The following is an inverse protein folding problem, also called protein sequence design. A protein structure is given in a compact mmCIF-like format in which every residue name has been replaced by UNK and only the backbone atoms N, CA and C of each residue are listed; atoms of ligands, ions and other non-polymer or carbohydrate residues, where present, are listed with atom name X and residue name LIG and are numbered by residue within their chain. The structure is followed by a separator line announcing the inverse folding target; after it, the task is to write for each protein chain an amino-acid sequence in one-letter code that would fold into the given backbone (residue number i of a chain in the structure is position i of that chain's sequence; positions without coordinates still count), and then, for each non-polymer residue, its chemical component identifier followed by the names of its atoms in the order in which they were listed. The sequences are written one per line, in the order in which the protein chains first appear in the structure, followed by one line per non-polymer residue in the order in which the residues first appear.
data_IF_024058747091
#
_entry.id   IF_024058747091
#
_cell.length_a   1.000
_cell.length_b   1.000
_cell.length_c   1.000
_cell.angle_alpha   90.00
_cell.angle_beta   90.00
_cell.angle_gamma   90.00
#
_symmetry.space_group_name_H-M   'P 1'
#
loop_
_entity.id
_entity.type
_entity.pdbx_description
1 polymer ?
#
# COMPACT_ATOMS: atom_id res chain seq x y z
N UNK A 1 2.38 -53.75 64.58
CA UNK A 1 3.32 -52.19 63.54
C UNK A 1 2.72 -52.33 62.19
N UNK A 2 2.23 -51.37 62.13
CA UNK A 2 0.97 -50.79 60.92
C UNK A 2 1.72 -50.62 60.15
N UNK A 3 2.53 -50.50 58.94
CA UNK A 3 2.91 -50.12 58.13
C UNK A 3 2.16 -49.28 57.01
N UNK A 4 1.75 -48.27 56.77
CA UNK A 4 1.30 -47.18 56.01
C UNK A 4 1.77 -46.79 54.71
N UNK A 5 1.58 -47.42 53.12
CA UNK A 5 2.21 -46.78 52.40
C UNK A 5 2.00 -46.07 51.90
N UNK A 6 2.63 -44.59 51.46
CA UNK A 6 1.85 -43.46 50.54
C UNK A 6 2.44 -43.40 49.32
N UNK A 7 1.40 -43.53 48.62
CA UNK A 7 1.56 -43.85 46.85
C UNK A 7 1.81 -42.19 46.74
N UNK A 8 3.09 -41.80 46.45
CA UNK A 8 3.13 -40.74 45.28
C UNK A 8 2.57 -40.74 44.44
N UNK A 9 1.30 -39.80 43.82
CA UNK A 9 1.02 -39.57 42.43
C UNK A 9 2.22 -38.31 41.91
N UNK A 10 2.68 -38.86 41.04
CA UNK A 10 3.47 -38.16 39.94
C UNK A 10 2.46 -37.36 38.89
N UNK A 11 2.06 -36.29 39.34
CA UNK A 11 1.50 -35.04 38.09
C UNK A 11 2.51 -34.85 37.17
N UNK A 12 2.67 -35.58 36.23
CA UNK A 12 3.24 -35.07 35.31
C UNK A 12 2.50 -34.00 33.87
N UNK A 13 2.96 -32.66 34.26
CA UNK A 13 2.01 -31.38 33.93
C UNK A 13 2.70 -31.79 32.39
N UNK A 14 1.76 -32.07 31.29
CA UNK A 14 2.19 -32.11 29.88
C UNK A 14 2.07 -30.32 29.25
N UNK A 15 3.07 -29.71 29.28
CA UNK A 15 3.36 -28.28 28.37
C UNK A 15 3.06 -28.83 26.95
N UNK A 16 1.86 -28.64 26.34
CA UNK A 16 2.19 -28.95 25.22
C UNK A 16 2.08 -27.15 24.25
N UNK A 17 3.40 -27.56 23.62
CA UNK A 17 4.26 -26.14 22.74
C UNK A 17 2.96 -25.84 21.81
N UNK A 18 2.56 -24.63 22.50
CA UNK A 18 1.66 -23.90 21.24
C UNK A 18 2.49 -23.14 19.86
N UNK A 19 2.34 -24.26 19.09
CA UNK A 19 3.01 -23.94 18.08
C UNK A 19 2.17 -22.63 17.65
N UNK A 20 2.64 -21.39 17.73
CA UNK A 20 2.39 -20.16 16.93
C UNK A 20 2.24 -20.30 15.74
N UNK A 21 1.17 -20.23 14.99
CA UNK A 21 1.14 -20.69 13.07
C UNK A 21 1.59 -19.35 13.03
N UNK A 22 2.22 -18.06 12.42
CA UNK A 22 2.59 -17.23 11.55
C UNK A 22 1.69 -17.42 10.91
N UNK A 23 0.39 -17.10 10.45
CA UNK A 23 -0.39 -17.00 8.97
C UNK A 23 0.79 -16.42 8.57
N UNK A 24 0.18 -16.82 7.07
CA UNK A 24 1.01 -16.19 5.97
C UNK A 24 -0.02 -14.86 6.02
N UNK A 25 0.76 -13.85 5.71
CA UNK A 25 0.30 -12.13 5.81
C UNK A 25 -0.48 -12.20 4.75
N UNK A 26 -1.66 -11.10 4.99
CA UNK A 26 -2.13 -11.25 3.51
C UNK A 26 -2.36 -10.51 2.95
N UNK A 27 -2.17 -10.57 1.60
CA UNK A 27 -1.95 -9.82 0.18
C UNK A 27 -3.04 -9.98 -0.42
N UNK A 28 -3.86 -8.95 -0.62
CA UNK A 28 -5.14 -8.82 -1.30
C UNK A 28 -4.79 -8.67 -2.81
N UNK A 29 -4.19 -8.29 -3.27
CA UNK A 29 -3.93 -8.02 -4.68
C UNK A 29 -3.05 -9.43 -5.40
N UNK A 30 -2.62 -9.97 -4.67
CA UNK A 30 -1.27 -11.10 -5.34
C UNK A 30 -0.08 -10.69 -5.68
N UNK A 31 0.38 -9.31 -5.13
CA UNK A 31 1.47 -9.30 -5.92
C UNK A 31 2.87 -9.52 -5.05
N UNK A 32 2.44 -10.06 -3.91
CA UNK A 32 3.60 -10.72 -3.19
C UNK A 32 4.03 -9.84 -2.28
N UNK A 33 3.85 -8.52 -1.86
CA UNK A 33 3.82 -7.49 -0.97
C UNK A 33 2.72 -7.68 -0.20
N UNK A 34 2.75 -8.01 1.59
CA UNK A 34 1.45 -8.19 2.41
C UNK A 34 1.09 -6.60 2.77
N UNK A 35 -0.11 -6.64 2.28
CA UNK A 35 -1.28 -5.54 2.34
C UNK A 35 -1.03 -4.68 3.08
N UNK A 36 -0.18 -5.19 4.63
CA UNK A 36 0.70 -4.16 6.04
C UNK A 36 1.42 -3.58 5.25
N UNK A 37 1.89 -3.65 4.25
CA UNK A 37 3.41 -3.18 3.69
C UNK A 37 2.73 -2.56 2.79
N UNK A 38 2.39 -2.61 1.37
CA UNK A 38 1.50 -2.33 0.88
C UNK A 38 0.78 -0.93 0.46
N UNK A 39 1.79 -0.29 -0.32
CA UNK A 39 1.04 1.20 -0.37
C UNK A 39 0.07 1.43 -1.52
N UNK A 40 -0.37 0.03 -2.33
CA UNK A 40 -1.36 0.23 -3.19
C UNK A 40 -2.18 -1.24 -2.89
N UNK A 41 -3.00 -2.20 -1.65
CA UNK A 41 -2.92 -3.13 -1.57
C UNK A 41 -4.36 -3.74 -2.23
N UNK A 42 -4.85 -3.00 -2.98
CA UNK A 42 -5.49 -3.71 -4.14
C UNK A 42 -5.59 -3.40 -5.82
N UNK A 43 -4.21 -3.27 -6.28
CA UNK A 43 -3.93 -2.66 -7.48
C UNK A 43 -1.94 -3.56 -7.47
N UNK A 44 -2.58 -4.68 -7.98
CA UNK A 44 -0.98 -5.66 -8.17
C UNK A 44 0.03 -5.02 -9.15
N UNK A 45 -0.31 -4.05 -9.74
CA UNK A 45 1.02 -3.36 -10.85
C UNK A 45 1.77 -2.31 -9.95
N UNK A 46 1.87 -2.28 -8.85
CA UNK A 46 3.06 -1.25 -7.67
C UNK A 46 4.08 -3.18 -7.80
N UNK A 47 3.87 -3.91 -7.98
CA UNK A 47 4.67 -5.39 -8.15
C UNK A 47 5.69 -5.33 -9.10
N UNK A 48 5.30 -4.00 -10.50
CA UNK A 48 6.26 -4.23 -11.89
C UNK A 48 6.64 -2.60 -11.64
N UNK A 49 6.00 -2.11 -10.57
CA UNK A 49 7.17 -0.42 -10.70
C UNK A 49 7.95 -0.93 -9.54
N UNK A 50 8.90 0.32 -8.57
CA UNK A 50 9.47 0.37 -7.61
C UNK A 50 8.65 0.55 -6.41
N UNK A 51 8.35 -0.98 -5.85
CA UNK A 51 7.29 -0.63 -4.31
C UNK A 51 7.40 0.21 -3.72
N UNK A 52 8.40 0.87 -3.47
CA UNK A 52 8.51 2.37 -2.82
C UNK A 52 8.06 4.02 -3.34
N UNK A 53 7.59 3.68 -5.09
CA UNK A 53 7.30 4.38 -5.46
C UNK A 53 5.82 5.72 -5.37
N UNK A 54 6.07 6.86 -4.13
CA UNK A 54 5.60 6.92 -3.31
C UNK A 54 5.77 8.91 -3.40
N UNK A 55 5.94 9.87 -4.50
CA UNK A 55 6.57 10.47 -4.56
C UNK A 55 6.44 11.63 -3.79
N UNK A 56 5.28 11.79 -2.76
CA UNK A 56 4.79 13.17 -2.13
C UNK A 56 4.82 12.48 -0.58
N UNK A 57 5.16 11.04 -0.53
CA UNK A 57 5.24 10.74 0.90
C UNK A 57 4.14 10.71 2.04
N UNK A 58 2.69 10.14 0.71
CA UNK A 58 1.76 10.29 1.65
C UNK A 58 1.14 8.98 2.16
N UNK A 59 1.99 7.85 1.96
CA UNK A 59 1.53 6.38 1.72
C UNK A 59 0.56 5.77 1.30
N UNK A 60 -0.01 6.48 0.26
CA UNK A 60 -0.26 5.57 -1.16
C UNK A 60 0.68 5.58 -2.23
N UNK A 61 0.86 4.89 -2.98
CA UNK A 61 2.37 4.34 -3.75
C UNK A 61 1.16 5.44 -5.59
N UNK A 62 2.51 5.82 -6.05
CA UNK A 62 1.78 6.78 -7.38
C UNK A 62 0.72 5.63 -7.95
N UNK A 63 0.99 4.35 -8.04
CA UNK A 63 0.55 3.80 -9.51
C UNK A 63 -1.34 3.61 -9.38
N UNK A 64 -1.48 3.80 -7.51
CA UNK A 64 -2.59 4.04 -6.98
C UNK A 64 -3.47 5.39 -6.30
N UNK A 65 -2.33 6.47 -6.71
CA UNK A 65 -2.68 7.80 -5.98
C UNK A 65 -3.09 8.68 -7.32
N UNK A 66 -4.25 8.84 -7.48
CA UNK A 66 -4.54 9.96 -8.82
C UNK A 66 -4.62 11.14 -8.23
N UNK A 67 -4.89 11.44 -6.81
CA UNK A 67 -5.03 12.42 -5.96
C UNK A 67 -4.01 13.45 -5.84
N UNK A 68 -3.85 14.10 -6.86
CA UNK A 68 -2.37 14.78 -6.92
C UNK A 68 -2.60 16.28 -5.89
N UNK A 69 -3.43 17.18 -5.81
CA UNK A 69 -4.13 18.33 -4.74
C UNK A 69 -4.30 17.67 -3.09
N UNK A 70 -4.10 16.48 -3.07
CA UNK A 70 -4.35 16.06 -1.55
C UNK A 70 -5.58 16.21 -0.79
N UNK A 71 -6.36 16.35 -1.82
CA UNK A 71 -8.19 16.91 -0.91
C UNK A 71 -8.65 15.26 -0.90
N UNK A 72 -8.12 14.07 -0.91
CA UNK A 72 -8.89 12.47 -0.92
C UNK A 72 -10.12 12.39 -1.93
N UNK A 73 -10.20 12.86 -3.34
CA UNK A 73 -10.76 13.01 -4.62
C UNK A 73 -9.89 12.93 -5.35
N UNK A 74 -9.65 12.17 -6.57
CA UNK A 74 -9.48 11.91 -7.58
C UNK A 74 -10.29 12.70 -8.33
N UNK A 75 -10.28 13.64 -9.41
CA UNK A 75 -11.50 14.54 -9.71
C UNK A 75 -10.25 15.28 -10.65
N UNK A 76 -11.25 16.46 -11.45
CA UNK A 76 -11.01 16.92 -12.74
C UNK A 76 -9.85 18.21 -12.80
N UNK A 77 -9.84 18.74 -11.36
CA UNK A 77 -8.42 19.72 -10.65
C UNK A 77 -7.19 18.79 -10.55
N UNK A 78 -7.32 17.45 -10.67
CA UNK A 78 -5.86 16.37 -10.38
C UNK A 78 -5.45 16.81 -12.28
N UNK A 79 -6.48 16.30 -12.69
CA UNK A 79 -5.91 15.95 -13.89
C UNK A 79 -5.47 17.41 -14.56
N UNK A 80 -6.52 18.43 -14.91
CA UNK A 80 -6.18 19.74 -15.13
C UNK A 80 -4.99 20.59 -14.86
N UNK A 81 -5.06 20.91 -13.34
CA UNK A 81 -3.98 21.28 -12.87
C UNK A 81 -2.83 20.99 -12.50
N UNK A 82 -2.63 19.79 -12.36
CA UNK A 82 -1.34 18.75 -12.40
C UNK A 82 -1.11 18.10 -13.44
N UNK A 83 -1.35 17.39 -13.93
CA UNK A 83 -0.61 16.19 -14.68
C UNK A 83 -1.05 16.50 -15.91
N UNK A 84 -2.23 18.02 -16.96
CA UNK A 84 -2.10 18.19 -18.37
C UNK A 84 -0.74 18.93 -18.26
N UNK A 85 -0.52 19.56 -17.47
CA UNK A 85 0.87 20.51 -17.34
C UNK A 85 2.21 19.68 -17.10
N UNK A 86 2.11 19.19 -16.48
CA UNK A 86 3.02 18.04 -16.17
C UNK A 86 3.57 17.56 -17.57
N UNK A 87 2.26 16.52 -18.31
CA UNK A 87 2.26 16.09 -19.54
C UNK A 87 2.90 16.89 -20.71
N UNK A 88 2.72 18.39 -20.87
CA UNK A 88 2.96 19.04 -21.45
C UNK A 88 4.67 19.60 -21.37
N UNK A 89 4.70 18.71 -20.21
CA UNK A 89 6.75 20.14 -19.94
C UNK A 89 6.88 20.75 -19.28
N UNK A 90 5.39 21.47 -18.75
CA UNK A 90 5.52 22.45 -18.28
C UNK A 90 5.67 23.04 -16.93
N UNK A 91 6.00 21.53 -16.53
CA UNK A 91 6.32 21.34 -14.72
C UNK A 91 7.25 20.42 -14.84
N UNK A 92 8.88 20.88 -14.51
CA UNK A 92 10.50 20.58 -14.67
C UNK A 92 9.95 18.92 -13.75
N UNK A 93 10.76 18.11 -14.16
CA UNK A 93 11.09 16.96 -13.13
C UNK A 93 12.00 16.78 -12.00
N UNK A 94 12.02 16.43 -10.78
CA UNK A 94 11.31 15.56 -10.34
C UNK A 94 9.76 16.00 -10.09
N UNK A 95 8.72 15.24 -10.46
CA UNK A 95 7.79 15.42 -10.40
C UNK A 95 6.78 15.33 -8.96
N UNK A 96 6.79 16.22 -8.47
CA UNK A 96 5.64 16.26 -7.25
C UNK A 96 4.65 15.55 -7.01
N UNK A 97 3.99 15.23 -6.17
CA UNK A 97 2.68 14.42 -6.13
C UNK A 97 2.78 13.22 -7.30
N UNK A 98 3.06 12.43 -6.97
CA UNK A 98 2.70 11.35 -8.02
C UNK A 98 2.76 11.16 -9.29
N UNK A 99 3.03 12.13 -10.29
CA UNK A 99 2.32 12.63 -11.40
C UNK A 99 3.35 11.55 -12.62
N UNK A 100 4.20 10.84 -12.24
CA UNK A 100 5.34 9.84 -12.65
C UNK A 100 4.99 8.76 -12.35
N UNK A 101 2.79 8.12 -12.27
CA UNK A 101 2.42 6.76 -12.12
C UNK A 101 3.36 5.68 -12.15
N UNK A 102 3.81 5.59 -12.70
CA UNK A 102 4.82 4.23 -13.49
C UNK A 102 6.06 4.53 -12.62
N UNK A 103 6.67 5.32 -12.35
CA UNK A 103 7.89 5.50 -11.89
C UNK A 103 9.00 5.55 -13.40
N UNK A 104 8.79 5.39 -13.97
CA UNK A 104 9.60 5.63 -15.49
C UNK A 104 10.50 6.37 -15.61
N UNK A 105 10.27 7.48 -14.97
CA UNK A 105 11.00 8.82 -15.20
C UNK A 105 10.54 10.25 -16.59
N UNK A 106 9.13 10.06 -16.49
CA UNK A 106 8.58 10.61 -17.48
C UNK A 106 6.80 10.71 -17.45
N UNK A 107 6.42 12.02 -17.31
CA UNK A 107 4.78 11.98 -17.18
C UNK A 107 4.40 11.58 -19.07
N UNK A 108 3.90 10.62 -19.53
CA UNK A 108 3.42 10.08 -20.39
C UNK A 108 2.33 9.39 -20.49
N UNK A 109 1.71 9.08 -21.37
CA UNK A 109 0.46 8.37 -22.21
C UNK A 109 -0.15 7.03 -21.20
N UNK A 110 0.73 6.72 -20.59
CA UNK A 110 0.67 5.13 -19.84
C UNK A 110 0.23 5.56 -18.48
N UNK A 111 0.99 6.73 -17.77
CA UNK A 111 0.35 7.45 -16.52
C UNK A 111 -1.06 7.71 -17.19
N UNK A 112 -1.47 8.27 -17.82
CA UNK A 112 -2.60 8.61 -17.55
C UNK A 112 -3.46 7.81 -17.82
N UNK A 113 -3.31 6.37 -18.68
CA UNK A 113 -4.58 5.77 -19.86
C UNK A 113 -4.52 4.50 -18.85
N UNK A 114 -3.32 3.97 -17.77
CA UNK A 114 -3.55 3.04 -16.74
C UNK A 114 -3.00 3.05 -15.52
N UNK A 115 -3.58 4.59 -15.57
CA UNK A 115 -2.99 4.76 -14.09
C UNK A 115 -4.04 5.88 -13.70
N UNK A 116 -4.23 6.61 -14.09
CA UNK A 116 -4.84 7.83 -13.80
C UNK A 116 -6.37 7.67 -14.32
N UNK A 117 -6.50 7.19 -15.48
CA UNK A 117 -8.48 6.84 -15.92
C UNK A 117 -8.51 6.00 -14.81
N UNK A 118 -8.38 4.98 -14.84
CA UNK A 118 -9.08 3.87 -13.90
C UNK A 118 -9.56 4.21 -12.66
N UNK A 119 -8.44 5.31 -11.63
CA UNK A 119 -8.98 5.77 -10.28
C UNK A 119 -9.84 6.86 -10.72
N UNK A 120 -9.68 7.66 -11.76
CA UNK A 120 -10.65 9.49 -11.69
C UNK A 120 -12.43 8.74 -12.26
N UNK A 121 -12.63 7.41 -12.55
CA UNK A 121 -13.27 6.26 -12.88
C UNK A 121 -14.37 5.64 -11.83
N UNK A 122 -13.44 5.35 -10.97
CA UNK A 122 -13.49 4.59 -9.53
C UNK A 122 -14.80 5.61 -8.70
N UNK A 123 -15.40 4.56 -8.29
CA UNK A 123 -16.52 4.79 -7.05
C UNK A 123 -16.36 4.34 -5.53
N UNK A 124 -16.10 4.67 -4.72
CA UNK A 124 -15.93 6.53 -4.79
C UNK A 124 -14.22 6.78 -5.85
N UNK A 125 -14.26 7.58 -6.08
CA UNK A 125 -12.70 8.38 -6.87
C UNK A 125 -12.24 8.72 -5.85
N UNK A 126 -10.96 8.10 -5.04
CA UNK A 126 -10.16 8.48 -4.05
C UNK A 126 -8.67 7.58 -4.09
N UNK A 127 -7.43 7.90 -3.70
CA UNK A 127 -6.59 7.11 -3.92
C UNK A 127 -6.62 6.11 -2.92
N UNK A 128 -5.54 5.21 -3.09
CA UNK A 128 -5.43 4.16 -2.52
C UNK A 128 -6.73 2.57 -3.24
N UNK A 129 -6.72 2.06 -2.20
CA UNK A 129 -6.57 1.72 -1.04
C UNK A 129 -4.93 1.14 -0.66
N UNK A 130 -4.38 2.05 0.56
CA UNK A 130 -2.86 1.37 1.18
C UNK A 130 -2.79 0.28 2.72
N UNK A 131 -1.94 -0.27 2.39
CA UNK A 131 -2.63 -0.97 3.54
C UNK A 131 -1.48 -0.57 5.08
N UNK A 132 -0.59 0.61 4.53
CA UNK A 132 0.06 1.46 5.87
C UNK A 132 -1.25 2.23 6.65
N UNK A 133 -0.91 2.21 8.12
CA UNK A 133 -1.64 3.02 9.36
C UNK A 133 -1.40 4.49 8.77
N UNK A 134 -0.81 4.86 8.54
CA UNK A 134 -0.58 6.61 8.01
C UNK A 134 -1.24 7.24 7.17
N UNK A 135 -1.48 5.88 6.31
CA UNK A 135 -1.89 6.91 5.08
C UNK A 135 -2.68 8.11 4.77
N UNK A 136 -2.24 8.78 3.65
CA UNK A 136 -2.88 10.12 3.60
C UNK A 136 -2.18 10.91 4.98
N UNK A 137 -1.00 10.70 5.38
CA UNK A 137 -0.41 11.69 6.13
C UNK A 137 0.79 12.18 5.59
N UNK A 138 0.78 13.40 5.59
CA UNK A 138 2.51 13.37 5.30
C UNK A 138 3.69 12.73 5.75
N UNK A 139 4.33 12.24 5.38
CA UNK A 139 5.94 11.80 5.60
C UNK A 139 5.45 10.13 6.06
N UNK A 140 4.35 10.05 5.41
CA UNK A 140 3.82 8.33 5.61
C UNK A 140 4.91 7.10 4.47
N UNK A 141 5.39 6.63 4.97
CA UNK A 141 6.33 5.73 3.74
C UNK A 141 7.49 6.14 3.09
N UNK A 142 7.95 7.23 3.90
CA UNK A 142 9.21 8.14 3.42
C UNK A 142 9.90 7.71 4.89
#
# INVERSE_FOLDING_TARGET
MKYALLSAVLIVSIVSPIASRAGVAADSDGDGIPDVLDKCSLDSRNSVVPSTCDSDCDGYGNVCDGDFDQNNSVNAADFTMYFVPAFKGLVPSPWPQGLDMDCNGAVGAIDFTMYFIPQFKATPAVPGPSGLACAGQPGCGC
#
